data_IF_455728689861
#
_entry.id   IF_455728689861
#
_cell.length_a   1.000
_cell.length_b   1.000
_cell.length_c   1.000
_cell.angle_alpha   90.00
_cell.angle_beta   90.00
_cell.angle_gamma   90.00
#
_symmetry.space_group_name_H-M   'P 1'
#
loop_
_entity.id
_entity.type
_entity.pdbx_description
1 polymer ?
#
# COMPACT_ATOMS: atom_id res chain seq x y z
N UNK A 1 -11.38 -5.22 5.71
CA UNK A 1 -10.82 -4.41 5.12
C UNK A 1 -11.47 -4.65 3.62
N UNK A 2 -10.69 -6.39 3.29
CA UNK A 2 -11.25 -7.09 1.95
C UNK A 2 -12.30 -7.34 1.66
N UNK A 3 -13.22 -7.20 2.33
CA UNK A 3 -15.22 -7.83 2.37
C UNK A 3 -15.36 -5.98 1.96
N UNK A 4 -14.93 -5.01 2.37
CA UNK A 4 -15.72 -3.68 2.17
C UNK A 4 -15.92 -3.24 0.98
N UNK A 5 -17.25 -2.88 0.47
CA UNK A 5 -17.54 -2.56 -1.18
C UNK A 5 -16.53 -1.18 -1.64
N UNK A 6 -16.14 -0.67 -0.57
CA UNK A 6 -14.78 0.52 -1.02
C UNK A 6 -13.71 -0.74 -1.57
N UNK A 7 -13.14 -1.70 -1.28
CA UNK A 7 -12.06 -2.54 -1.56
C UNK A 7 -12.43 -2.95 -2.73
N UNK A 8 -10.87 -3.95 -3.34
CA UNK A 8 -10.72 -4.84 -4.75
C UNK A 8 -12.43 -5.48 -5.06
N UNK A 9 -12.65 -6.57 -3.72
CA UNK A 9 -14.53 -6.78 -4.00
C UNK A 9 -15.38 -5.69 -4.93
N UNK A 10 -15.20 -4.79 -4.61
CA UNK A 10 -15.97 -3.98 -5.62
C UNK A 10 -16.27 -4.35 -7.23
N UNK A 11 -14.98 -4.83 -7.73
CA UNK A 11 -14.83 -5.25 -9.35
C UNK A 11 -15.13 -6.77 -9.00
N UNK A 12 -15.47 -7.22 -10.23
CA UNK A 12 -16.89 -8.37 -10.41
C UNK A 12 -14.85 -9.45 -10.67
N UNK A 13 -13.68 -8.47 -11.03
CA UNK A 13 -12.51 -9.59 -11.37
C UNK A 13 -11.85 -10.08 -9.94
N UNK A 14 -12.46 -9.56 -8.95
CA UNK A 14 -11.75 -9.57 -7.90
C UNK A 14 -12.46 -10.35 -6.48
N UNK A 15 -11.90 -11.68 -5.93
CA UNK A 15 -12.78 -11.82 -4.78
C UNK A 15 -11.61 -12.93 -3.75
N UNK A 16 -11.63 -12.77 -2.73
CA UNK A 16 -10.77 -13.25 -1.39
C UNK A 16 -11.73 -13.90 -0.41
N UNK A 17 -10.52 -15.25 -0.69
CA UNK A 17 -11.48 -16.20 0.66
C UNK A 17 -10.40 -16.60 1.40
N UNK A 18 -10.18 -15.89 2.76
CA UNK A 18 -9.74 -16.84 4.07
C UNK A 18 -9.62 -18.32 3.92
N UNK A 19 -8.45 -19.34 3.57
CA UNK A 19 -8.48 -20.79 3.86
C UNK A 19 -7.59 -20.86 5.04
N UNK A 20 -8.05 -22.12 5.97
CA UNK A 20 -7.21 -22.66 6.96
C UNK A 20 -5.70 -23.31 6.54
N UNK A 21 -6.23 -24.60 5.17
CA UNK A 21 -5.87 -25.37 4.87
C UNK A 21 -5.31 -25.21 3.73
N UNK A 22 -4.66 -26.24 2.90
CA UNK A 22 -4.10 -26.15 1.53
C UNK A 22 -3.38 -25.01 1.05
N UNK A 23 -3.06 -24.83 -0.48
CA UNK A 23 -2.10 -23.64 -0.40
C UNK A 23 -2.94 -22.39 -1.26
N UNK A 24 -2.72 -21.38 -0.59
CA UNK A 24 -3.14 -19.73 -0.60
C UNK A 24 -2.74 -19.29 -1.90
N UNK A 25 -3.07 -18.75 -2.50
CA UNK A 25 -2.60 -17.69 -3.70
C UNK A 25 -1.20 -16.81 -2.94
N UNK A 26 -1.59 -16.46 -2.05
CA UNK A 26 -0.78 -15.79 -1.02
C UNK A 26 -0.96 -16.13 0.05
N UNK A 27 0.27 -15.04 0.72
CA UNK A 27 -0.23 -15.31 2.24
C UNK A 27 0.18 -13.41 2.88
N UNK A 28 -0.70 -13.47 4.03
CA UNK A 28 -0.60 -12.05 4.32
C UNK A 28 -0.29 -11.87 6.61
N UNK A 29 1.27 -11.50 5.82
CA UNK A 29 1.77 -11.30 7.42
C UNK A 29 2.02 -10.19 8.01
N UNK A 30 1.59 -9.84 9.33
CA UNK A 30 2.46 -8.26 10.29
C UNK A 30 3.34 -8.95 10.30
N UNK A 31 4.70 -7.68 10.10
CA UNK A 31 6.06 -8.43 9.86
C UNK A 31 6.74 -7.32 10.54
N UNK A 32 7.83 -7.98 11.22
CA UNK A 32 8.85 -6.69 12.07
C UNK A 32 9.69 -6.33 10.83
N UNK A 33 10.34 -4.93 11.65
CA UNK A 33 11.05 -4.01 10.98
C UNK A 33 12.22 -5.15 10.03
N UNK A 34 13.09 -5.67 10.75
CA UNK A 34 14.65 -6.29 10.96
C UNK A 34 13.64 -7.53 9.24
N UNK A 35 12.95 -8.67 9.37
CA UNK A 35 12.19 -9.08 8.60
C UNK A 35 11.78 -8.58 7.40
N UNK A 36 11.05 -7.34 7.54
CA UNK A 36 10.77 -6.52 6.26
C UNK A 36 11.98 -5.94 5.38
N UNK A 37 12.79 -5.89 5.90
CA UNK A 37 14.49 -5.25 5.36
C UNK A 37 14.94 -6.34 4.45
N UNK A 38 14.92 -7.95 5.04
CA UNK A 38 15.32 -9.23 4.44
C UNK A 38 14.26 -9.22 3.86
N UNK A 39 13.12 -9.31 3.81
CA UNK A 39 12.17 -10.00 2.42
C UNK A 39 11.74 -8.82 1.22
N UNK A 40 11.81 -7.71 1.46
CA UNK A 40 11.03 -6.56 0.74
C UNK A 40 12.31 -5.19 0.55
N UNK A 41 13.77 -5.60 0.57
CA UNK A 41 14.75 -4.68 0.73
C UNK A 41 14.47 -3.58 1.79
N UNK A 42 16.29 -2.60 1.47
CA UNK A 42 15.61 -1.76 2.07
C UNK A 42 16.81 -0.50 1.59
N UNK A 43 16.67 -0.60 -0.16
CA UNK A 43 17.21 1.02 -0.62
C UNK A 43 17.06 1.89 -0.39
N UNK A 44 15.44 1.93 -0.13
CA UNK A 44 14.89 3.54 0.57
C UNK A 44 15.29 3.07 1.92
N UNK A 45 15.78 3.38 2.69
CA UNK A 45 16.01 3.28 4.30
C UNK A 45 14.49 4.17 5.43
N UNK A 46 13.42 4.11 4.55
CA UNK A 46 12.20 3.93 4.94
C UNK A 46 11.52 2.87 5.44
N UNK A 47 10.88 2.59 6.30
CA UNK A 47 9.75 1.72 6.94
C UNK A 47 8.92 1.91 5.75
N UNK A 48 8.52 0.42 5.26
CA UNK A 48 7.29 0.51 4.06
C UNK A 48 6.87 -1.14 4.58
N UNK A 49 5.94 -1.54 3.70
CA UNK A 49 5.60 -2.52 3.70
C UNK A 49 5.70 -3.24 2.27
N UNK A 50 5.11 -4.44 1.76
CA UNK A 50 5.65 -4.46 0.22
C UNK A 50 4.97 -6.42 -0.03
N UNK A 51 4.50 -6.33 -1.29
CA UNK A 51 4.38 -7.43 -1.86
C UNK A 51 5.68 -8.59 -2.33
N UNK A 52 6.45 -9.93 -1.63
CA UNK A 52 7.20 -10.78 -2.06
C UNK A 52 6.64 -11.25 -2.92
N UNK A 53 7.00 -11.63 -4.50
CA UNK A 53 6.56 -12.63 -5.32
C UNK A 53 6.70 -14.21 -4.99
N UNK A 54 8.62 -14.07 -4.89
CA UNK A 54 9.31 -14.67 -4.16
C UNK A 54 9.11 -15.72 -3.27
N UNK A 55 8.19 -14.99 -2.28
CA UNK A 55 7.85 -15.57 -1.05
C UNK A 55 6.08 -15.65 -1.23
N UNK A 56 5.48 -15.68 -2.24
CA UNK A 56 3.96 -15.33 -2.65
C UNK A 56 3.39 -14.51 -0.88
N UNK A 57 3.95 -13.57 -0.75
CA UNK A 57 3.58 -12.79 0.69
C UNK A 57 3.61 -11.15 0.44
N UNK A 58 2.60 -10.93 1.07
CA UNK A 58 2.11 -9.52 1.45
C UNK A 58 2.91 -9.50 2.83
N UNK A 59 4.15 -8.51 3.01
CA UNK A 59 4.62 -8.75 4.12
C UNK A 59 4.54 -7.12 5.18
N UNK A 60 2.89 -7.35 6.00
CA UNK A 60 2.86 -5.08 6.84
C UNK A 60 3.49 -5.15 7.43
N UNK A 61 4.62 -3.91 7.09
CA UNK A 61 5.39 -3.76 8.56
C UNK A 61 4.39 -3.20 10.16
N UNK A 62 5.20 -4.05 10.56
CA UNK A 62 4.42 -3.68 12.34
C UNK A 62 4.78 -2.29 12.79
N UNK A 63 5.99 -1.82 12.71
CA UNK A 63 5.71 -0.48 12.92
C UNK A 63 4.95 0.64 12.24
N UNK A 64 4.93 0.56 11.87
CA UNK A 64 3.80 1.15 10.54
C UNK A 64 2.13 0.84 10.89
N UNK A 65 1.74 -0.28 11.34
CA UNK A 65 0.65 -0.92 11.71
C UNK A 65 0.55 -0.37 13.31
N UNK A 66 1.50 0.05 13.52
CA UNK A 66 0.92 0.87 15.41
C UNK A 66 1.10 2.38 15.12
N UNK A 67 2.10 2.57 14.04
CA UNK A 67 2.28 4.38 14.40
C UNK A 67 1.85 5.09 13.29
N UNK A 68 1.38 4.51 12.10
CA UNK A 68 0.95 5.12 10.88
C UNK A 68 1.99 5.40 9.90
N UNK A 69 1.35 6.15 9.18
CA UNK A 69 2.31 7.76 8.08
C UNK A 69 1.71 8.75 8.58
N UNK A 70 2.35 9.67 8.63
CA UNK A 70 2.45 10.99 8.80
C UNK A 70 1.29 11.59 7.82
N UNK A 71 0.89 11.20 6.62
CA UNK A 71 0.08 11.80 5.34
C UNK A 71 -1.37 11.12 6.33
N UNK A 72 -1.49 10.98 7.39
CA UNK A 72 -2.96 10.10 7.68
C UNK A 72 -3.13 10.82 9.12
N UNK A 73 -2.12 11.61 9.43
CA UNK A 73 -2.48 12.45 10.69
C UNK A 73 -3.23 11.79 11.99
N UNK A 74 -2.26 10.63 12.06
CA UNK A 74 -2.93 9.89 13.76
C UNK A 74 -3.97 9.27 13.14
N UNK A 75 -4.79 8.87 11.85
CA UNK A 75 -5.87 7.86 11.70
C UNK A 75 -5.31 6.58 11.17
N UNK A 76 -5.21 5.99 12.38
CA UNK A 76 -4.33 4.57 12.27
C UNK A 76 -5.66 3.64 11.50
N UNK A 77 -6.68 3.92 11.71
CA UNK A 77 -8.14 3.34 11.02
C UNK A 77 -7.72 2.96 9.76
N UNK A 78 -7.74 4.00 8.86
CA UNK A 78 -7.37 4.43 7.30
C UNK A 78 -6.07 4.34 7.02
N UNK A 79 -5.16 4.46 7.58
CA UNK A 79 -3.41 3.92 7.37
C UNK A 79 -3.66 2.29 7.28
N UNK A 80 -3.93 1.64 8.40
CA UNK A 80 -4.11 -0.04 8.18
C UNK A 80 -4.57 -0.61 7.09
N UNK A 81 -5.80 0.55 6.33
CA UNK A 81 -6.67 -0.11 5.31
C UNK A 81 -6.16 0.17 4.16
N UNK A 82 -5.36 1.75 4.47
CA UNK A 82 -4.59 1.68 2.94
C UNK A 82 -3.63 0.61 2.96
N UNK A 83 -2.57 0.16 3.83
CA UNK A 83 -1.83 -0.74 3.99
C UNK A 83 -2.45 -2.08 2.97
N UNK A 84 -3.06 -2.35 3.77
CA UNK A 84 -4.03 -4.09 3.40
C UNK A 84 -4.13 -3.68 1.87
N UNK A 85 -5.17 -2.72 1.50
CA UNK A 85 -5.62 -2.91 0.34
C UNK A 85 -4.36 -2.71 -0.81
N UNK A 86 -3.26 -1.32 -0.56
CA UNK A 86 -1.99 -1.11 -1.45
C UNK A 86 -0.96 -2.65 -1.70
N UNK A 87 -0.97 -2.86 -0.73
CA UNK A 87 -0.03 -3.90 -0.48
C UNK A 87 -0.55 -5.53 -1.38
N UNK A 88 -1.50 -5.76 -1.35
CA UNK A 88 -2.92 -6.48 -2.13
C UNK A 88 -3.00 -6.18 -3.55
N UNK A 89 -3.16 -4.93 -3.68
CA UNK A 89 -3.13 -4.56 -4.87
C UNK A 89 -2.02 -5.30 -6.02
N UNK A 90 -0.25 -5.03 -5.09
CA UNK A 90 0.83 -5.50 -5.73
C UNK A 90 0.47 -6.99 -6.30
N UNK A 91 -0.20 -7.61 -4.97
CA UNK A 91 -0.52 -9.32 -4.97
C UNK A 91 -0.95 -9.71 -6.02
N UNK A 92 -2.54 -8.86 -6.65
CA UNK A 92 -3.50 -8.87 -7.57
C UNK A 92 -2.92 -8.76 -8.84
N UNK A 93 -1.65 -8.31 -9.18
CA UNK A 93 -1.23 -7.75 -10.59
C UNK A 93 -1.15 -6.19 -10.65
N UNK A 94 -1.31 -5.17 -9.71
CA UNK A 94 -1.16 -3.73 -9.90
C UNK A 94 0.54 -3.57 -9.32
N UNK A 95 1.35 -4.36 -9.96
CA UNK A 95 3.08 -3.75 -9.93
C UNK A 95 3.20 -2.62 -9.67
N UNK A 96 2.83 -1.58 -10.51
CA UNK A 96 3.23 -0.06 -10.43
C UNK A 96 2.78 1.12 -9.67
N UNK A 97 3.57 1.45 -8.58
CA UNK A 97 3.03 2.58 -8.30
C UNK A 97 2.68 3.11 -8.86
N UNK A 98 1.01 4.66 -8.29
CA UNK A 98 0.62 5.49 -9.42
C UNK A 98 0.87 7.27 -8.60
N UNK A 99 1.36 7.53 -9.33
CA UNK A 99 1.40 9.20 -8.85
C UNK A 99 0.15 9.82 -8.36
N UNK A 100 -0.08 11.08 -7.40
CA UNK A 100 -0.97 11.63 -7.65
C UNK A 100 -1.73 12.37 -8.68
N UNK A 101 -3.08 12.37 -9.17
CA UNK A 101 -3.23 12.81 -10.32
C UNK A 101 -3.65 14.19 -10.53
N UNK A 102 -3.92 14.54 -9.17
CA UNK A 102 -4.79 16.13 -9.03
C UNK A 102 -4.79 16.81 -7.53
N UNK A 103 -4.83 17.85 -7.86
CA UNK A 103 -4.78 18.76 -6.86
C UNK A 103 -5.25 18.52 -6.11
N UNK A 104 -5.77 18.50 -4.30
CA UNK A 104 -6.35 18.05 -3.36
C UNK A 104 -7.34 17.27 -3.71
N UNK A 105 -6.86 16.24 -4.94
CA UNK A 105 -7.35 14.71 -5.16
C UNK A 105 -7.55 13.88 -4.31
N UNK A 106 -8.11 12.64 -4.24
CA UNK A 106 -7.53 11.60 -3.38
C UNK A 106 -6.61 10.66 -4.09
N UNK A 107 -5.70 10.47 -3.03
CA UNK A 107 -4.65 9.66 -3.80
C UNK A 107 -4.81 8.10 -4.31
N UNK A 108 -4.26 8.03 -5.51
CA UNK A 108 -5.04 6.64 -5.81
C UNK A 108 -4.45 5.61 -4.82
N UNK A 109 -4.82 4.04 -4.81
CA UNK A 109 -4.93 3.26 -3.94
C UNK A 109 -3.07 2.60 -4.15
N UNK A 110 -3.01 2.50 -5.69
CA UNK A 110 -1.13 2.53 -5.45
C UNK A 110 -0.15 3.49 -5.47
N UNK A 111 -0.55 5.15 -4.84
CA UNK A 111 0.52 5.59 -4.62
C UNK A 111 1.06 5.31 -3.69
N UNK A 112 2.38 5.27 -3.20
CA UNK A 112 2.96 4.97 -1.68
C UNK A 112 3.18 6.06 -0.85
N UNK A 113 1.46 6.07 -0.06
CA UNK A 113 1.17 6.85 0.51
C UNK A 113 2.43 7.12 2.40
N UNK A 114 2.60 5.98 2.22
CA UNK A 114 4.05 5.41 3.31
C UNK A 114 4.84 6.57 3.69
N UNK A 115 5.39 6.81 2.37
CA UNK A 115 6.39 8.05 2.17
C UNK A 115 5.53 9.14 1.70
N UNK A 116 4.52 9.78 1.58
CA UNK A 116 3.57 11.13 1.50
C UNK A 116 2.66 11.29 0.26
N UNK A 117 1.64 12.24 0.46
CA UNK A 117 0.61 11.92 -0.13
C UNK A 117 0.82 13.22 -1.42
N UNK A 118 2.15 13.88 -1.20
CA UNK A 118 2.84 14.93 -2.26
C UNK A 118 3.98 14.41 -3.11
N UNK A 119 3.65 14.77 -4.50
CA UNK A 119 4.61 13.61 -5.62
C UNK A 119 6.26 13.60 -5.38
N UNK A 120 6.18 15.29 -5.31
CA UNK A 120 7.69 15.42 -4.88
C UNK A 120 8.06 14.89 -3.56
N UNK A 121 7.60 14.46 -2.56
CA UNK A 121 8.57 13.75 -1.16
C UNK A 121 8.68 12.54 -1.77
N UNK A 122 7.35 11.85 -2.62
CA UNK A 122 8.37 10.32 -2.81
C UNK A 122 8.80 10.46 -4.24
N UNK A 123 9.36 11.60 -5.18
CA UNK A 123 10.31 11.60 -6.29
C UNK A 123 11.79 11.91 -5.42
N UNK A 124 11.50 12.52 -4.70
CA UNK A 124 12.80 12.71 -3.83
C UNK A 124 13.32 11.54 -2.77
N UNK A 125 12.44 10.78 -2.32
CA UNK A 125 12.81 9.39 -1.78
C UNK A 125 12.89 8.36 -2.40
N UNK A 126 12.40 8.09 -3.86
CA UNK A 126 12.84 7.41 -4.99
C UNK A 126 13.16 7.84 -6.17
N UNK A 127 14.67 8.42 -6.10
CA UNK A 127 14.55 9.17 -7.72
C UNK A 127 14.18 8.46 -8.68
N UNK A 128 14.45 7.25 -8.87
CA UNK A 128 14.17 6.06 -10.37
C UNK A 128 12.54 5.58 -9.93
N UNK A 129 12.32 6.05 -9.18
CA UNK A 129 10.94 5.56 -9.15
C UNK A 129 9.60 6.34 -10.23
N UNK A 130 8.98 5.91 -10.46
CA UNK A 130 7.17 5.61 -11.42
C UNK A 130 7.28 8.02 -11.20
N UNK A 131 7.00 7.69 -9.71
CA UNK A 131 6.49 9.22 -9.61
C UNK A 131 6.87 10.21 -9.73
N UNK A 132 6.53 11.38 -10.72
CA UNK A 132 7.41 12.49 -11.26
C UNK A 132 7.06 13.36 -10.15
N UNK A 133 8.31 14.75 -9.81
CA UNK A 133 8.19 15.86 -8.99
C UNK A 133 7.35 17.02 -9.90
N UNK A 134 6.32 16.77 -10.25
CA UNK A 134 5.35 17.82 -10.70
C UNK A 134 4.64 18.80 -10.03
N UNK A 135 4.71 19.17 -8.47
CA UNK A 135 4.31 19.87 -7.17
C UNK A 135 2.69 19.00 -6.99
N UNK A 136 2.21 18.28 -7.23
CA UNK A 136 0.99 17.50 -7.03
C UNK A 136 0.81 17.16 -5.72
N UNK A 137 -0.27 17.54 -4.99
CA UNK A 137 -0.73 17.13 -3.69
C UNK A 137 -1.93 16.51 -3.61
N UNK A 138 -1.80 15.64 -3.11
CA UNK A 138 -3.51 14.46 -2.78
C UNK A 138 -3.82 14.55 -1.37
N UNK A 139 -4.88 14.22 -0.59
CA UNK A 139 -5.65 13.53 0.69
C UNK A 139 -5.46 11.83 0.47
N UNK A 140 -4.59 11.71 1.53
CA UNK A 140 -4.92 10.42 1.90
C UNK A 140 -5.87 9.65 1.21
N UNK A 141 -5.66 8.34 1.10
CA UNK A 141 -6.93 7.76 0.52
C UNK A 141 -6.61 6.17 1.00
N UNK A 142 -7.83 4.67 1.55
CA UNK A 142 -7.27 3.60 1.83
C UNK A 142 -7.88 2.92 0.91
N UNK A 143 -9.20 3.14 -0.20
CA UNK A 143 -9.65 2.60 -0.90
C UNK A 143 -9.13 2.54 -2.34
N UNK A 144 -9.06 1.12 -3.17
CA UNK A 144 -9.16 1.52 -4.63
C UNK A 144 -10.93 2.71 -4.70
N UNK A 145 -11.90 1.48 -4.00
CA UNK A 145 -13.68 2.29 -5.03
C UNK A 145 -13.84 3.59 -3.51
N UNK A 146 -13.37 4.40 -3.33
CA UNK A 146 -13.77 5.43 -2.64
C UNK A 146 -14.83 5.79 -2.52
N UNK A 147 -15.70 5.93 -3.65
CA UNK A 147 -17.33 5.88 -3.23
C UNK A 147 -17.91 4.83 -3.68
N UNK A 148 -17.43 3.75 -3.51
CA UNK A 148 -18.44 2.42 -3.45
C UNK A 148 -18.88 2.35 -5.05
#
# INVERSE_FOLDING_TARGET
TLANPKSWTNSPDFAFRRVDTGDPDFRVSLTSQMSIRQYCGFDIPLEGSCFNPGAERVLLNEARWVRGAVAFQGDIGSYRQYQINHEIGHAIGFAAHEPCRSQGGLAPIMMQQTFGVANDDIARVDPGGVVPADGLICRFNPWPFPRG
#
